data_IF_008111369942
#
_entry.id   IF_008111369942
#
_cell.length_a   1.000
_cell.length_b   1.000
_cell.length_c   1.000
_cell.angle_alpha   90.00
_cell.angle_beta   90.00
_cell.angle_gamma   90.00
#
_symmetry.space_group_name_H-M   'P 1'
#
loop_
_entity.id
_entity.type
_entity.pdbx_description
1 polymer ?
#
# COMPACT_ATOMS: atom_id res chain seq x y z
N UNK A 1 26.36 -8.21 -2.68
CA UNK A 1 26.02 -8.82 -2.04
C UNK A 1 24.37 -9.23 -1.28
N UNK A 2 24.02 -10.58 -1.25
CA UNK A 2 22.31 -10.90 -0.44
C UNK A 2 22.48 -9.84 0.89
N UNK A 3 21.55 -9.31 0.93
CA UNK A 3 20.55 -9.24 2.16
C UNK A 3 21.15 -10.26 3.25
N UNK A 4 21.14 -9.56 4.55
CA UNK A 4 20.86 -10.69 5.41
C UNK A 4 19.90 -10.71 6.03
N UNK A 5 19.47 -12.21 6.87
CA UNK A 5 18.06 -12.68 7.22
C UNK A 5 18.00 -11.61 8.51
N UNK A 6 16.68 -11.43 8.51
CA UNK A 6 16.43 -10.65 9.83
C UNK A 6 15.22 -11.31 11.03
N UNK A 7 15.45 -12.19 11.84
CA UNK A 7 14.20 -13.17 12.77
C UNK A 7 13.65 -12.24 13.54
N UNK A 8 14.87 -11.35 14.20
CA UNK A 8 14.14 -10.23 15.54
C UNK A 8 13.71 -8.88 14.95
N UNK A 9 13.67 -8.61 13.67
CA UNK A 9 12.93 -7.45 12.96
C UNK A 9 10.89 -7.47 13.46
N UNK A 10 10.94 -6.24 13.42
CA UNK A 10 9.50 -6.01 13.62
C UNK A 10 8.86 -6.42 12.77
N UNK A 11 9.44 -6.13 11.20
CA UNK A 11 8.25 -6.64 10.37
C UNK A 11 8.48 -8.30 10.08
N UNK A 12 9.19 -9.11 10.65
CA UNK A 12 9.40 -10.49 10.85
C UNK A 12 8.58 -11.06 11.15
N UNK A 13 7.30 -10.80 11.06
CA UNK A 13 5.85 -11.48 11.88
C UNK A 13 5.16 -12.43 11.25
N UNK A 14 5.05 -13.58 11.76
CA UNK A 14 4.20 -14.62 11.07
C UNK A 14 2.55 -14.16 11.62
N UNK A 15 2.12 -15.10 11.28
CA UNK A 15 0.68 -15.90 11.60
C UNK A 15 0.54 -16.56 14.06
N UNK A 16 1.98 -17.07 13.63
CA UNK A 16 2.09 -17.02 15.11
C UNK A 16 2.34 -15.83 16.55
N UNK A 17 3.05 -15.33 15.48
CA UNK A 17 3.27 -13.63 16.19
C UNK A 17 2.51 -12.70 16.42
N UNK A 18 1.58 -12.35 15.21
CA UNK A 18 0.33 -11.52 14.84
C UNK A 18 -0.48 -12.09 14.61
N UNK A 19 -1.61 -12.32 15.70
CA UNK A 19 -2.51 -13.52 15.48
C UNK A 19 -4.10 -12.82 15.20
N UNK A 20 -3.97 -12.01 15.22
CA UNK A 20 -5.62 -11.43 15.19
C UNK A 20 -5.43 -10.15 15.23
N UNK A 21 -6.23 -9.14 14.62
CA UNK A 21 -6.26 -7.96 14.53
C UNK A 21 -5.79 -6.80 15.67
N UNK A 22 -6.40 -7.28 16.73
CA UNK A 22 -6.09 -6.47 17.89
C UNK A 22 -3.96 -6.00 18.07
N UNK A 23 -3.28 -7.08 17.02
CA UNK A 23 -2.18 -7.20 17.28
C UNK A 23 -1.49 -6.01 16.79
N UNK A 24 -2.12 -5.09 15.83
CA UNK A 24 -2.00 -4.52 14.44
C UNK A 24 -3.06 -3.40 14.58
N UNK A 25 -3.98 -3.22 15.44
CA UNK A 25 -4.73 -2.07 15.23
C UNK A 25 -4.24 -1.23 16.56
N UNK A 26 -4.74 -0.18 15.79
CA UNK A 26 -4.39 1.20 16.66
C UNK A 26 -6.39 1.64 16.61
N UNK A 27 -6.22 1.62 18.31
CA UNK A 27 -7.71 2.58 18.95
C UNK A 27 -8.02 3.75 18.64
N UNK A 28 -8.32 4.84 18.39
CA UNK A 28 -8.65 6.02 18.59
C UNK A 28 -9.13 6.48 19.20
N UNK A 29 -8.69 7.17 20.36
CA UNK A 29 -9.43 7.83 21.69
C UNK A 29 -10.62 9.03 21.11
N UNK A 30 -11.27 9.35 22.73
CA UNK A 30 -12.26 9.78 22.13
C UNK A 30 -11.83 11.73 21.67
N UNK A 31 -10.53 11.58 22.23
CA UNK A 31 -10.19 12.96 22.36
C UNK A 31 -9.67 13.23 20.79
N UNK A 32 -9.02 11.98 20.19
CA UNK A 32 -8.25 11.67 18.51
C UNK A 32 -9.92 12.11 17.85
N UNK A 33 -10.75 11.24 18.17
CA UNK A 33 -12.02 11.57 17.15
C UNK A 33 -12.21 13.12 17.28
N UNK A 34 -12.33 13.61 18.24
CA UNK A 34 -13.06 14.92 18.21
C UNK A 34 -12.05 15.94 17.47
N UNK A 35 -10.46 15.89 17.59
CA UNK A 35 -9.92 16.58 16.85
C UNK A 35 -9.82 15.99 15.56
N UNK A 36 -10.56 15.00 14.98
CA UNK A 36 -10.50 14.52 13.42
C UNK A 36 -11.85 15.26 13.36
N UNK A 37 -12.66 15.35 14.21
CA UNK A 37 -14.49 16.82 14.14
C UNK A 37 -13.66 17.86 13.77
N UNK A 38 -13.08 18.18 14.33
CA UNK A 38 -12.88 19.68 14.70
C UNK A 38 -12.20 20.47 13.03
N UNK A 39 -10.76 19.75 12.86
CA UNK A 39 -9.79 19.70 11.68
C UNK A 39 -10.87 19.69 10.12
N UNK A 40 -11.56 18.18 10.06
CA UNK A 40 -13.04 18.13 9.11
C UNK A 40 -13.91 19.54 9.20
N UNK A 41 -14.56 19.73 10.37
CA UNK A 41 -15.29 21.26 10.44
C UNK A 41 -14.23 22.63 9.62
N UNK A 42 -12.64 22.66 10.14
CA UNK A 42 -11.72 23.58 9.51
C UNK A 42 -11.89 23.65 8.15
N UNK A 43 -11.81 22.43 7.53
CA UNK A 43 -11.85 22.46 6.01
C UNK A 43 -13.14 22.16 5.61
N UNK A 44 -14.22 22.09 5.95
CA UNK A 44 -15.68 22.33 5.42
C UNK A 44 -16.13 24.24 4.98
N UNK A 45 -15.36 24.83 6.14
CA UNK A 45 -15.40 26.16 5.94
C UNK A 45 -14.58 26.80 4.98
N UNK A 46 -13.84 26.69 4.57
CA UNK A 46 -12.95 27.04 3.83
C UNK A 46 -13.16 26.27 2.56
N UNK A 47 -14.24 25.30 1.96
CA UNK A 47 -14.94 25.56 0.81
C UNK A 47 -13.84 24.71 -0.38
N UNK A 48 -12.72 24.40 0.58
CA UNK A 48 -11.40 23.67 -1.32
C UNK A 48 -12.26 22.27 -1.38
N UNK A 49 -11.65 21.67 -2.56
CA UNK A 49 -11.95 20.42 -2.85
C UNK A 49 -10.46 19.31 -2.34
N UNK A 50 -11.53 18.63 -2.41
CA UNK A 50 -11.04 17.27 -1.64
C UNK A 50 -9.30 16.92 -1.50
N UNK A 51 -8.47 17.47 -3.22
CA UNK A 51 -7.54 17.00 -3.68
C UNK A 51 -6.55 18.33 -3.23
N UNK A 52 -6.91 19.07 -3.21
CA UNK A 52 -6.68 20.84 -2.55
C UNK A 52 -6.23 21.19 -1.17
N UNK A 53 -6.58 20.17 -0.01
CA UNK A 53 -6.62 20.04 1.30
C UNK A 53 -4.97 19.89 1.40
N UNK A 54 -4.39 20.54 2.29
CA UNK A 54 -2.60 20.42 2.81
C UNK A 54 -2.99 19.78 4.43
N UNK A 55 -1.75 19.50 4.84
CA UNK A 55 -1.56 19.17 6.34
C UNK A 55 -2.09 20.41 6.87
N UNK A 56 -1.78 21.93 6.33
CA UNK A 56 -2.05 23.22 7.28
C UNK A 56 -3.68 23.40 7.23
N UNK A 57 -4.41 23.01 6.45
CA UNK A 57 -5.54 22.96 6.23
C UNK A 57 -6.94 22.11 7.18
N UNK A 58 -6.11 20.82 7.52
CA UNK A 58 -6.18 19.93 8.42
C UNK A 58 -5.47 19.67 9.82
N UNK A 59 -6.05 20.82 10.77
CA UNK A 59 -5.00 20.94 11.73
C UNK A 59 -5.42 19.59 12.46
N UNK A 60 -4.19 18.75 12.84
CA UNK A 60 -4.30 17.31 13.52
C UNK A 60 -4.57 17.62 15.33
N UNK A 61 -4.18 18.91 15.52
CA UNK A 61 -3.51 19.02 16.92
C UNK A 61 -3.01 17.87 17.53
N UNK A 62 -3.51 17.53 18.57
CA UNK A 62 -2.81 16.43 19.52
C UNK A 62 -2.67 15.42 19.05
N UNK A 63 -3.43 14.76 17.48
CA UNK A 63 -3.20 13.57 16.67
C UNK A 63 -1.97 13.60 15.72
N UNK A 64 -1.44 15.25 15.96
CA UNK A 64 0.30 15.52 14.98
C UNK A 64 1.27 14.15 15.34
N UNK A 65 1.91 13.97 16.43
CA UNK A 65 2.48 13.35 16.98
C UNK A 65 2.37 11.34 17.33
N UNK A 66 0.68 11.34 16.89
CA UNK A 66 0.53 9.91 17.08
C UNK A 66 0.49 9.89 15.12
N UNK A 67 0.30 10.58 14.15
CA UNK A 67 0.45 10.24 12.83
C UNK A 67 2.11 9.64 12.94
N UNK A 68 2.54 11.04 13.27
CA UNK A 68 3.95 10.66 12.98
C UNK A 68 4.37 9.34 13.54
N UNK A 69 3.63 9.12 14.66
CA UNK A 69 4.22 7.33 15.62
C UNK A 69 3.70 6.88 14.31
N UNK A 70 1.93 6.59 13.55
CA UNK A 70 2.06 5.88 12.65
C UNK A 70 3.18 5.59 11.30
N UNK A 71 3.48 6.55 11.05
CA UNK A 71 4.69 6.03 9.80
C UNK A 71 6.11 5.82 10.36
N UNK A 72 6.14 5.79 11.78
CA UNK A 72 7.27 5.01 11.69
C UNK A 72 6.81 3.98 12.24
N UNK A 73 5.65 2.79 12.68
CA UNK A 73 5.40 1.85 12.93
C UNK A 73 5.15 1.11 11.24
N UNK A 74 4.99 2.09 9.78
CA UNK A 74 5.44 1.60 8.80
C UNK A 74 6.17 1.60 8.29
N UNK A 75 7.24 2.39 8.54
CA UNK A 75 8.81 2.77 8.05
C UNK A 75 9.12 1.48 8.72
N UNK A 76 9.43 1.35 9.86
CA UNK A 76 10.39 0.30 11.21
C UNK A 76 9.62 -0.54 11.86
N UNK A 77 8.64 -0.59 11.86
CA UNK A 77 7.73 -1.63 12.74
C UNK A 77 7.01 -3.05 11.87
N UNK A 78 5.75 -3.20 12.22
CA UNK A 78 5.55 -4.07 11.40
C UNK A 78 4.94 -3.72 10.30
N UNK A 79 5.14 -2.75 9.75
CA UNK A 79 4.87 -2.25 8.55
C UNK A 79 2.87 -2.27 7.85
N UNK A 80 2.57 -2.15 9.54
CA UNK A 80 0.97 -1.98 8.74
C UNK A 80 0.45 -1.02 10.07
N UNK A 81 -0.25 -0.49 9.77
CA UNK A 81 -1.51 -0.10 10.91
C UNK A 81 -3.12 -0.23 10.39
N UNK A 82 -3.62 -0.81 11.54
CA UNK A 82 -5.43 -0.96 11.23
C UNK A 82 -5.81 0.25 12.12
N UNK A 83 -6.05 1.21 11.33
CA UNK A 83 -6.59 2.15 12.39
C UNK A 83 -8.32 1.88 12.95
N UNK A 84 -9.05 2.47 13.70
CA UNK A 84 -10.16 2.07 14.87
C UNK A 84 -10.90 3.05 15.27
N UNK A 85 -12.24 3.35 14.83
CA UNK A 85 -12.68 4.09 15.99
C UNK A 85 -13.64 4.95 15.18
N UNK A 86 -13.31 4.81 13.77
CA UNK A 86 -14.38 6.03 13.27
C UNK A 86 -15.43 4.98 12.88
N UNK A 87 -16.34 5.88 13.18
CA UNK A 87 -17.80 5.37 12.69
C UNK A 87 -18.11 5.80 11.54
N UNK A 88 -18.36 5.31 10.45
CA UNK A 88 -18.41 5.99 9.02
C UNK A 88 -19.59 6.27 8.58
N UNK A 89 -20.45 5.89 9.32
CA UNK A 89 -21.95 6.16 9.40
C UNK A 89 -22.83 7.65 9.99
N UNK A 90 -21.78 8.32 10.16
CA UNK A 90 -21.75 9.42 10.87
C UNK A 90 -21.57 10.55 10.28
N UNK A 91 -20.90 10.32 8.63
CA UNK A 91 -20.40 11.09 8.10
C UNK A 91 -20.72 11.06 6.79
N UNK A 92 -20.79 12.30 5.86
CA UNK A 92 -21.24 11.74 4.90
C UNK A 92 -19.72 11.27 3.99
N UNK A 93 -20.33 10.86 2.58
CA UNK A 93 -18.87 9.96 1.52
C UNK A 93 -17.80 10.96 1.78
N UNK A 94 -18.27 11.93 1.49
CA UNK A 94 -17.79 13.81 1.05
C UNK A 94 -16.89 14.30 2.47
N UNK A 95 -17.43 13.66 3.38
CA UNK A 95 -16.58 14.11 5.00
C UNK A 95 -15.76 12.93 5.18
N UNK A 96 -15.99 11.65 4.85
CA UNK A 96 -14.78 10.45 4.54
C UNK A 96 -14.13 10.64 3.90
N UNK A 97 -13.60 11.19 2.34
CA UNK A 97 -13.12 11.79 1.66
C UNK A 97 -11.95 12.76 2.20
N UNK A 98 -12.71 13.88 3.05
CA UNK A 98 -11.89 14.98 3.74
C UNK A 98 -10.79 14.07 4.96
N UNK A 99 -11.70 13.40 5.49
CA UNK A 99 -10.96 12.89 6.88
C UNK A 99 -9.81 12.03 6.04
N UNK A 100 -10.16 10.88 5.45
CA UNK A 100 -8.87 10.16 5.00
C UNK A 100 -7.84 10.98 4.37
N UNK A 101 -8.11 11.84 3.26
CA UNK A 101 -7.50 13.12 2.55
C UNK A 101 -6.46 13.94 3.54
N UNK A 102 -6.88 14.43 4.47
CA UNK A 102 -6.41 14.83 5.45
C UNK A 102 -5.28 14.15 6.26
N UNK A 103 -5.96 12.93 6.96
CA UNK A 103 -4.91 12.41 7.61
C UNK A 103 -3.80 11.88 6.65
N UNK A 104 -3.57 11.52 5.45
CA UNK A 104 -2.96 11.49 4.42
C UNK A 104 -1.89 12.24 4.15
N UNK A 105 -2.36 13.71 4.27
CA UNK A 105 -1.90 15.00 3.38
C UNK A 105 -0.62 15.12 5.23
N UNK A 106 -0.87 14.50 5.81
CA UNK A 106 0.41 14.73 7.42
C UNK A 106 1.03 13.15 7.06
N UNK A 107 0.68 12.77 6.17
CA UNK A 107 1.65 11.35 6.34
C UNK A 107 2.40 11.45 4.55
N UNK A 108 2.31 12.19 3.82
CA UNK A 108 3.15 12.28 2.79
C UNK A 108 2.46 13.12 1.35
N UNK A 109 2.43 12.92 0.64
CA UNK A 109 2.33 13.76 -1.01
C UNK A 109 1.61 12.60 -1.68
N UNK A 110 0.39 12.54 -1.40
CA UNK A 110 -0.53 11.77 -2.93
C UNK A 110 0.16 11.74 -3.67
N UNK A 111 0.14 10.66 -4.28
CA UNK A 111 0.53 10.48 -5.54
C UNK A 111 -0.71 9.74 -6.85
N UNK A 112 -0.23 9.86 -8.24
CA UNK A 112 -1.09 9.41 -9.04
C UNK A 112 -0.89 7.91 -9.40
N UNK A 113 -2.44 7.54 -8.98
CA UNK A 113 -2.95 6.36 -9.07
C UNK A 113 -3.11 5.28 -10.31
N UNK A 114 -3.30 6.44 -11.55
CA UNK A 114 -4.09 6.06 -12.65
C UNK A 114 -3.42 7.15 -13.91
N UNK A 115 -3.73 6.62 -15.44
CA UNK A 115 -3.04 7.52 -16.13
C UNK A 115 -4.44 8.28 -16.41
N UNK A 116 -5.41 8.74 -15.71
CA UNK A 116 -6.43 9.86 -15.43
C UNK A 116 -5.87 10.75 -14.15
N UNK A 117 -4.86 10.49 -13.64
CA UNK A 117 -4.38 11.85 -12.24
C UNK A 117 -5.15 11.00 -11.32
N UNK A 118 -5.96 10.48 -10.86
CA UNK A 118 -6.73 9.66 -9.67
C UNK A 118 -5.38 10.18 -8.48
N UNK A 119 -5.73 10.74 -7.55
CA UNK A 119 -4.91 10.82 -6.35
C UNK A 119 -5.65 10.20 -4.91
N UNK A 120 -7.18 10.08 -5.00
CA UNK A 120 -7.88 9.24 -4.71
C UNK A 120 -8.60 8.21 -5.17
N UNK A 121 -8.91 7.00 -5.26
CA UNK A 121 -9.36 6.04 -5.51
C UNK A 121 -10.69 5.52 -4.64
N UNK A 122 -11.62 5.34 -5.94
CA UNK A 122 -12.34 3.78 -5.20
C UNK A 122 -12.40 2.30 -5.29
N UNK A 123 -12.29 1.67 -4.24
CA UNK A 123 -12.34 0.24 -4.28
C UNK A 123 -13.90 -0.12 -4.39
N UNK A 124 -14.12 -0.19 -5.87
CA UNK A 124 -15.75 -0.59 -5.81
C UNK A 124 -15.65 -2.23 -6.96
N UNK A 125 -16.67 -2.63 -6.98
CA UNK A 125 -17.33 -3.83 -7.56
C UNK A 125 -18.32 -3.15 -8.52
N UNK A 126 -18.09 -2.81 -9.78
CA UNK A 126 -19.25 -1.75 -10.56
C UNK A 126 -19.53 -2.77 -11.24
N UNK A 127 -19.10 -4.35 -11.60
CA UNK A 127 -19.85 -5.42 -12.14
C UNK A 127 -20.08 -5.63 -13.32
N UNK A 128 -20.53 -6.44 -14.06
CA UNK A 128 -20.14 -6.90 -15.49
C UNK A 128 -18.51 -7.11 -16.02
N UNK A 129 -18.32 -7.09 -17.32
CA UNK A 129 -17.47 -8.11 -17.59
C UNK A 129 -16.90 -7.13 -19.02
N UNK A 130 -15.82 -5.90 -18.12
CA UNK A 130 -15.48 -5.09 -18.95
C UNK A 130 -13.64 -5.35 -18.98
N UNK A 131 -13.03 -5.57 -19.93
CA UNK A 131 -11.77 -5.76 -19.90
C UNK A 131 -10.48 -4.65 -19.89
N UNK A 132 -11.30 -3.45 -19.29
CA UNK A 132 -10.55 -1.91 -18.99
C UNK A 132 -10.93 -2.04 -17.37
N UNK A 133 -11.35 -2.90 -16.63
CA UNK A 133 -11.62 -1.99 -15.38
C UNK A 133 -10.05 -2.58 -14.93
N UNK A 134 -9.76 -1.81 -14.01
CA UNK A 134 -8.76 -2.49 -13.04
C UNK A 134 -9.29 -3.30 -12.36
N UNK A 135 -8.21 -4.13 -11.05
CA UNK A 135 -8.70 -4.91 -10.54
C UNK A 135 -9.71 -4.36 -9.04
N UNK A 136 -9.41 -3.04 -8.82
CA UNK A 136 -10.12 -2.19 -7.42
C UNK A 136 -11.61 -2.06 -7.89
N UNK A 137 -11.93 -2.12 -9.47
CA UNK A 137 -13.18 -2.50 -10.05
C UNK A 137 -14.17 -3.31 -10.13
N UNK A 138 -13.32 -4.71 -9.82
CA UNK A 138 -14.12 -5.55 -9.66
C UNK A 138 -13.93 -6.64 -8.58
N UNK A 139 -14.21 -7.88 -8.57
CA UNK A 139 -14.19 -9.16 -7.39
C UNK A 139 -13.43 -9.87 -7.82
N UNK A 140 -12.73 -9.71 -8.47
CA UNK A 140 -11.33 -10.05 -8.87
C UNK A 140 -10.59 -10.73 -7.34
N UNK A 141 -10.05 -11.19 -7.03
CA UNK A 141 -8.99 -11.99 -6.29
C UNK A 141 -7.51 -11.01 -6.55
N UNK A 142 -6.65 -10.14 -5.43
CA UNK A 142 -6.02 -10.04 -6.02
C UNK A 142 -4.62 -10.92 -5.04
N UNK A 143 -3.66 -11.36 -5.93
CA UNK A 143 -2.22 -11.80 -5.26
C UNK A 143 -1.59 -10.83 -4.30
N UNK A 144 -0.59 -10.93 -3.45
CA UNK A 144 0.07 -10.73 -2.94
C UNK A 144 0.72 -9.75 -3.26
N UNK A 145 0.89 -8.31 -3.57
CA UNK A 145 1.83 -7.44 -4.44
C UNK A 145 2.15 -5.85 -3.43
N UNK A 146 3.18 -5.36 -3.80
CA UNK A 146 3.40 -4.15 -3.33
C UNK A 146 3.24 -3.18 -4.59
N UNK A 147 2.53 -1.71 -3.77
CA UNK A 147 2.22 -0.91 -4.75
C UNK A 147 3.75 0.17 -4.96
N UNK A 148 3.49 1.11 -6.16
CA UNK A 148 4.72 1.66 -6.36
C UNK A 148 4.68 2.86 -5.69
N UNK A 149 4.41 2.71 -4.38
CA UNK A 149 4.27 3.82 -3.58
C UNK A 149 5.17 3.32 -1.78
N UNK A 150 5.56 4.63 -1.05
CA UNK A 150 5.89 4.44 0.15
C UNK A 150 5.16 3.85 1.21
N UNK A 151 3.79 4.54 1.60
CA UNK A 151 2.66 4.16 1.88
C UNK A 151 1.44 3.94 1.12
N UNK A 152 0.84 2.69 1.32
CA UNK A 152 -0.86 2.77 0.87
C UNK A 152 -1.82 3.07 1.42
N UNK A 153 -2.69 3.53 1.64
CA UNK A 153 -3.85 3.50 2.92
C UNK A 153 -4.95 3.23 2.34
N UNK A 154 -6.07 2.99 2.87
CA UNK A 154 -7.48 2.30 2.72
C UNK A 154 -8.49 2.68 3.50
N UNK A 155 -9.53 2.83 3.27
CA UNK A 155 -10.89 3.10 4.54
C UNK A 155 -12.01 2.69 3.46
N UNK A 156 -12.20 1.88 4.88
CA UNK A 156 -13.66 1.08 4.36
C UNK A 156 -15.18 1.73 4.76
N UNK A 157 -15.60 2.21 3.43
CA UNK A 157 -17.14 2.88 4.08
C UNK A 157 -18.37 1.85 3.82
N UNK A 158 -18.43 0.81 2.79
CA UNK A 158 -18.80 -0.36 3.18
C UNK A 158 -18.28 -1.58 2.72
N UNK A 159 -18.35 -2.56 4.32
CA UNK A 159 -17.82 -4.32 4.08
C UNK A 159 -18.74 -4.62 2.85
N UNK A 160 -17.86 -5.73 1.92
CA UNK A 160 -18.25 -6.52 0.62
C UNK A 160 -19.27 -7.33 1.88
N UNK A 161 -20.68 -7.35 0.83
CA UNK A 161 -21.27 -8.82 1.54
C UNK A 161 -21.04 -10.08 1.41
N UNK A 162 -19.97 -10.41 1.15
CA UNK A 162 -19.30 -11.86 0.64
C UNK A 162 -17.73 -11.67 0.58
N UNK A 163 -16.29 -11.85 0.44
CA UNK A 163 -15.12 -11.98 0.43
C UNK A 163 -14.96 -10.58 0.64
N UNK A 164 -13.80 -10.03 0.33
CA UNK A 164 -13.53 -8.45 0.32
C UNK A 164 -12.66 -8.57 1.76
N UNK A 165 -11.72 -9.41 2.08
CA UNK A 165 -10.58 -9.70 3.11
C UNK A 165 -9.62 -9.13 1.93
N UNK A 166 -8.94 -8.53 3.00
CA UNK A 166 -7.94 -8.16 3.21
C UNK A 166 -6.41 -8.91 3.34
N UNK A 167 -5.34 -9.49 3.05
CA UNK A 167 -4.22 -10.24 2.88
C UNK A 167 -2.87 -9.41 3.16
N UNK A 168 -1.98 -9.56 4.52
CA UNK A 168 -0.92 -9.06 4.72
C UNK A 168 0.12 -10.00 4.63
N UNK A 169 1.64 -9.61 4.49
CA UNK A 169 2.57 -10.63 5.08
C UNK A 169 3.76 -9.24 5.04
N UNK A 170 4.63 -9.91 6.51
CA UNK A 170 5.67 -8.87 6.60
C UNK A 170 7.11 -9.41 5.53
N UNK A 171 7.64 -8.23 4.89
CA UNK A 171 8.60 -8.72 3.93
C UNK A 171 9.76 -9.32 4.57
N UNK A 172 10.18 -8.71 5.74
CA UNK A 172 11.39 -9.39 6.67
C UNK A 172 10.48 -11.01 6.52
N UNK A 173 9.70 -11.15 7.35
CA UNK A 173 9.26 -12.99 7.30
C UNK A 173 9.54 -13.73 5.85
N UNK A 174 9.08 -13.11 5.06
CA UNK A 174 9.27 -13.87 3.57
C UNK A 174 10.69 -13.82 3.25
N UNK A 175 11.42 -12.77 3.55
CA UNK A 175 12.91 -12.91 3.38
C UNK A 175 13.54 -14.35 4.01
N UNK A 176 13.45 -13.72 5.20
CA UNK A 176 13.66 -15.36 6.51
C UNK A 176 13.36 -16.58 5.74
N UNK A 177 12.07 -16.63 5.43
CA UNK A 177 11.70 -18.17 4.71
C UNK A 177 12.17 -17.93 3.58
N UNK A 178 12.35 -17.55 2.49
CA UNK A 178 13.49 -17.86 1.20
C UNK A 178 15.15 -17.91 1.69
N UNK A 179 15.51 -17.33 2.82
CA UNK A 179 16.91 -17.58 2.79
C UNK A 179 17.11 -18.95 4.00
N UNK A 180 15.90 -19.30 4.45
CA UNK A 180 16.68 -20.36 5.33
C UNK A 180 15.46 -22.08 4.31
N UNK A 181 14.84 -21.89 3.63
CA UNK A 181 14.39 -23.25 2.84
C UNK A 181 14.85 -23.12 1.53
N UNK A 182 14.27 -21.73 0.50
CA UNK A 182 15.08 -21.48 -0.65
C UNK A 182 16.36 -20.39 -0.91
N UNK A 183 16.78 -20.68 -0.38
CA UNK A 183 18.36 -19.39 -0.84
C UNK A 183 18.99 -19.55 -2.13
N UNK A 184 18.64 -20.96 -2.85
CA UNK A 184 18.90 -20.56 -4.05
C UNK A 184 18.11 -19.61 -4.84
N UNK A 185 17.24 -18.95 -4.80
CA UNK A 185 16.60 -18.28 -5.12
C UNK A 185 16.71 -16.96 -4.94
N UNK A 186 17.23 -16.49 -4.34
CA UNK A 186 17.39 -15.23 -3.52
C UNK A 186 19.04 -14.33 -4.80
N UNK A 187 19.39 -15.04 -5.27
CA UNK A 187 20.36 -14.23 -6.00
C UNK A 187 19.25 -14.02 -7.22
N UNK A 188 18.12 -14.56 -7.35
CA UNK A 188 17.19 -14.26 -8.62
C UNK A 188 16.51 -13.14 -8.65
N UNK A 189 15.97 -13.18 -7.03
CA UNK A 189 15.11 -12.25 -6.82
C UNK A 189 15.83 -10.87 -6.31
N UNK A 190 17.19 -11.03 -6.24
CA UNK A 190 17.81 -9.46 -5.81
C UNK A 190 18.69 -8.60 -7.12
N UNK A 191 18.92 -9.88 -7.88
CA UNK A 191 18.56 -9.36 -9.71
C UNK A 191 18.19 -8.40 -9.71
N UNK A 192 16.67 -8.89 -9.93
CA UNK A 192 15.43 -8.35 -10.23
C UNK A 192 14.65 -9.14 -11.22
N UNK A 193 13.94 -8.45 -11.93
CA UNK A 193 12.78 -8.80 -13.29
C UNK A 193 12.68 -6.89 -14.03
N UNK A 194 12.47 -7.87 -15.17
CA UNK A 194 11.51 -6.13 -16.17
C UNK A 194 10.29 -6.16 -15.76
N UNK A 195 9.73 -4.82 -15.74
CA UNK A 195 7.98 -4.96 -14.75
C UNK A 195 7.29 -4.40 -16.80
N UNK A 196 6.41 -4.58 -16.83
CA UNK A 196 5.59 -3.70 -17.75
C UNK A 196 4.85 -2.81 -17.27
N UNK A 197 5.38 -1.78 -17.79
CA UNK A 197 4.47 -0.20 -17.47
C UNK A 197 3.06 -0.55 -17.79
N UNK A 198 2.45 -1.10 -18.19
CA UNK A 198 0.65 -0.96 -18.37
C UNK A 198 0.39 -0.40 -19.32
N UNK A 199 0.82 0.55 -20.17
CA UNK A 199 0.29 1.99 -20.72
C UNK A 199 0.53 3.18 -19.89
N UNK A 200 1.61 3.20 -19.06
CA UNK A 200 2.09 3.88 -18.43
C UNK A 200 3.37 4.74 -18.27
N UNK A 201 4.02 4.30 -19.61
CA UNK A 201 5.43 4.65 -20.91
C UNK A 201 4.89 5.95 -21.47
N UNK A 202 5.94 6.50 -21.53
CA UNK A 202 5.42 8.31 -22.87
C UNK A 202 5.67 7.95 -23.93
N UNK A 203 5.17 8.50 -24.50
CA UNK A 203 4.78 8.28 -25.95
C UNK A 203 6.60 8.00 -26.72
N UNK A 204 6.59 6.72 -27.64
CA UNK A 204 7.69 6.17 -28.02
C UNK A 204 8.89 5.61 -26.87
N UNK A 205 8.45 5.16 -25.92
CA UNK A 205 9.00 4.90 -24.70
C UNK A 205 9.24 2.93 -25.09
N UNK A 206 9.36 2.21 -24.53
CA UNK A 206 9.27 0.78 -23.74
C UNK A 206 8.29 0.81 -22.97
N UNK A 207 7.37 -0.29 -23.21
CA UNK A 207 5.70 -0.73 -22.55
C UNK A 207 6.99 -1.68 -21.21
N UNK A 208 8.24 -1.75 -21.25
CA UNK A 208 9.18 -2.09 -20.02
C UNK A 208 9.97 -1.64 -19.22
N UNK A 209 10.15 -1.85 -18.31
CA UNK A 209 11.35 -1.26 -17.59
C UNK A 209 12.79 -1.45 -18.39
N UNK A 210 13.26 -0.06 -18.29
CA UNK A 210 14.92 -0.05 -19.20
C UNK A 210 15.92 -1.25 -18.36
N UNK A 211 15.50 -0.85 -17.00
CA UNK A 211 16.62 -1.74 -15.51
C UNK A 211 15.44 -3.13 -15.13
N UNK A 212 16.19 -4.09 -14.53
CA UNK A 212 15.75 -4.73 -13.76
C UNK A 212 15.34 -4.02 -12.40
N UNK A 213 14.20 -4.48 -11.64
CA UNK A 213 13.39 -3.90 -10.59
C UNK A 213 13.35 -4.87 -9.49
N UNK A 214 14.61 -4.75 -8.47
CA UNK A 214 15.07 -6.33 -7.55
C UNK A 214 13.72 -6.81 -7.08
N UNK A 215 13.67 -7.60 -6.94
CA UNK A 215 12.33 -8.35 -6.05
C UNK A 215 12.66 -8.02 -4.27
N UNK A 216 13.45 -7.65 -3.68
CA UNK A 216 14.60 -8.01 -2.73
C UNK A 216 15.59 -6.81 -2.82
N UNK A 217 15.57 -5.43 -1.98
CA UNK A 217 16.74 -4.89 -1.57
C UNK A 217 17.44 -4.51 -0.22
N UNK A 218 18.37 -4.35 -0.16
CA UNK A 218 18.96 -3.74 1.20
C UNK A 218 19.99 -2.50 1.15
N UNK A 219 19.99 -1.56 1.55
CA UNK A 219 20.05 -0.29 1.54
C UNK A 219 20.69 0.61 3.03
N UNK A 220 22.03 0.19 4.08
CA UNK A 220 22.14 1.10 5.07
C UNK A 220 21.18 0.39 5.98
N UNK A 221 21.23 -1.00 6.37
CA UNK A 221 20.31 -1.91 7.08
C UNK A 221 18.82 -1.83 7.09
N UNK A 222 18.26 -1.03 5.71
CA UNK A 222 17.05 -1.57 5.78
C UNK A 222 16.64 -2.36 4.06
N UNK A 223 15.73 -3.51 4.53
CA UNK A 223 15.47 -4.20 3.51
C UNK A 223 14.00 -3.70 2.95
N UNK A 224 14.15 -3.57 1.38
CA UNK A 224 13.19 -3.58 0.90
C UNK A 224 12.35 -4.29 -0.29
N UNK A 225 11.21 -4.72 -0.06
CA UNK A 225 10.49 -5.41 -1.36
C UNK A 225 9.51 -4.66 -2.32
N UNK A 226 9.73 -5.01 -3.64
CA UNK A 226 9.32 -4.28 -4.49
C UNK A 226 8.27 -5.74 -5.64
N UNK A 227 7.13 -6.17 -5.44
CA UNK A 227 6.52 -7.33 -5.99
C UNK A 227 5.49 -6.78 -6.66
N UNK A 228 5.44 -6.97 -7.89
CA UNK A 228 4.11 -7.37 -9.19
C UNK A 228 4.30 -8.44 -9.48
N UNK A 229 3.58 -9.40 -9.48
CA UNK A 229 4.01 -10.64 -10.35
C UNK A 229 3.22 -10.79 -11.81
N UNK A 230 1.98 -9.81 -11.73
CA UNK A 230 1.27 -9.67 -12.90
C UNK A 230 1.71 -8.69 -14.09
N UNK A 231 2.73 -8.00 -13.62
CA UNK A 231 3.71 -6.87 -14.04
C UNK A 231 4.65 -7.24 -14.37
N UNK A 232 5.47 -8.60 -14.21
CA UNK A 232 6.61 -9.57 -14.25
C UNK A 232 6.40 -10.44 -15.41
N UNK A 233 5.18 -10.91 -15.06
CA UNK A 233 4.70 -11.93 -16.14
C UNK A 233 4.20 -11.11 -17.34
N UNK A 234 3.88 -10.37 -17.70
CA UNK A 234 3.31 -9.68 -18.59
C UNK A 234 5.14 -9.23 -19.07
N UNK A 235 6.07 -8.59 -18.54
CA UNK A 235 7.26 -7.74 -19.03
C UNK A 235 8.11 -9.04 -19.78
N UNK A 236 8.08 -10.78 -19.38
CA UNK A 236 8.58 -11.69 -19.88
C UNK A 236 7.71 -11.77 -21.22
N UNK A 237 6.62 -11.91 -20.93
CA UNK A 237 5.49 -12.21 -22.26
C UNK A 237 5.84 -11.02 -23.52
N UNK A 238 5.86 -9.60 -22.92
CA UNK A 238 6.38 -8.23 -23.79
C UNK A 238 7.64 -8.79 -24.89
N UNK A 239 8.81 -9.05 -23.80
CA UNK A 239 9.92 -9.05 -24.17
C UNK A 239 10.50 -10.34 -25.30
N UNK A 240 9.53 -11.82 -25.15
CA UNK A 240 9.36 -12.78 -25.71
C UNK A 240 10.80 -13.49 -25.14
N UNK A 241 10.63 -13.60 -23.50
CA UNK A 241 12.06 -14.19 -23.32
C UNK A 241 11.42 -15.29 -22.43
N UNK A 242 12.04 -16.63 -22.44
CA UNK A 242 11.83 -17.75 -21.81
C UNK A 242 12.12 -17.73 -20.43
N UNK A 243 11.20 -18.04 -19.14
CA UNK A 243 11.63 -18.00 -17.91
C UNK A 243 12.32 -19.54 -17.88
N UNK A 244 13.82 -19.04 -16.76
CA UNK A 244 14.70 -19.99 -16.26
C UNK A 244 13.90 -21.05 -15.33
N UNK A 245 13.98 -21.92 -14.84
CA UNK A 245 13.72 -22.50 -13.90
C UNK A 245 13.16 -21.63 -12.46
N UNK A 246 14.37 -21.02 -12.04
CA UNK A 246 14.27 -20.30 -10.73
C UNK A 246 13.40 -18.77 -10.73
N UNK A 247 13.21 -18.56 -12.53
CA UNK A 247 11.95 -17.32 -12.34
C UNK A 247 10.82 -18.05 -12.83
N UNK A 248 10.54 -19.35 -12.93
CA UNK A 248 8.61 -19.99 -12.76
C UNK A 248 8.48 -20.28 -11.50
#
# INVERSE_FOLDING_TARGET
MLPEARPDHPNAWTTDSVRSKSDITYLLSGEELSALDDALNAVKASGLAVEEVTAGDFPLGIMEETVAGWIKEIDYGKGLVLLQGIDVSQYSKEDCALIFWGLGAHMGEAQSQSLAGDRLGHVVNLGGDNPRYRAYQNSTELALHTDATDIVGMMCLVPASEGGLSGYAGAAAIYNELAMHHPQLLPTLCEGFHYHLFGEHAPGESPVTEEKIPVFSEKNGCLSISYLRSYIEMGFAHMGKEKTAAET
#
